data_IF_781149223895
#
_entry.id   IF_781149223895
#
_cell.length_a   1.000
_cell.length_b   1.000
_cell.length_c   1.000
_cell.angle_alpha   90.00
_cell.angle_beta   90.00
_cell.angle_gamma   90.00
#
_symmetry.space_group_name_H-M   'P 1'
#
loop_
_entity.id
_entity.type
_entity.pdbx_description
1 polymer ?
#
# COMPACT_ATOMS: atom_id res chain seq x y z
N UNK A 1 16.48 -16.31 -0.25
CA UNK A 1 15.11 -16.42 0.48
C UNK A 1 14.99 -17.79 0.20
N UNK A 2 14.85 -18.68 1.48
CA UNK A 2 14.25 -19.39 1.41
C UNK A 2 12.75 -20.07 0.98
N UNK A 3 12.30 -21.02 0.14
CA UNK A 3 10.86 -21.38 0.09
C UNK A 3 10.03 -22.95 0.14
N UNK A 4 9.18 -22.66 1.28
CA UNK A 4 8.59 -24.41 1.38
C UNK A 4 7.06 -23.57 0.51
N UNK A 5 7.28 -24.91 -0.04
CA UNK A 5 5.29 -25.28 -0.33
C UNK A 5 4.84 -26.59 0.27
N UNK A 6 3.35 -25.94 0.83
CA UNK A 6 2.68 -27.10 1.68
C UNK A 6 3.14 -28.81 0.17
N UNK A 7 3.10 -29.45 1.02
CA UNK A 7 2.73 -31.05 -0.07
C UNK A 7 1.77 -31.73 -0.56
N UNK A 8 1.23 -31.91 -1.66
CA UNK A 8 -0.01 -31.24 -2.46
C UNK A 8 -0.68 -30.35 -3.15
N UNK A 9 -0.25 -29.30 -2.78
CA UNK A 9 -0.29 -28.03 -2.76
C UNK A 9 -0.72 -27.73 -4.55
N UNK A 10 -1.89 -27.75 -5.30
CA UNK A 10 -2.14 -26.97 -6.19
C UNK A 10 -1.83 -25.30 -6.70
N UNK A 11 -0.55 -25.19 -6.95
CA UNK A 11 -0.37 -23.65 -7.22
C UNK A 11 -0.92 -23.25 -8.39
N UNK A 12 -1.76 -21.73 -8.22
CA UNK A 12 -1.97 -21.33 -9.25
C UNK A 12 -1.24 -20.52 -10.15
N UNK A 13 -1.44 -20.12 -11.37
CA UNK A 13 -0.11 -19.64 -12.38
C UNK A 13 0.32 -18.02 -11.25
N UNK A 14 -0.31 -17.47 -11.08
CA UNK A 14 0.13 -16.53 -10.06
C UNK A 14 1.01 -17.33 -8.93
N UNK A 15 0.38 -18.08 -7.98
CA UNK A 15 1.20 -18.61 -6.90
C UNK A 15 2.43 -19.02 -7.15
N UNK A 16 2.70 -19.47 -8.49
CA UNK A 16 3.85 -20.39 -9.30
C UNK A 16 5.50 -19.06 -9.48
N UNK A 17 4.46 -17.88 -10.27
CA UNK A 17 5.59 -16.69 -10.46
C UNK A 17 5.41 -16.12 -9.16
N UNK A 18 5.00 -16.23 -8.33
CA UNK A 18 5.52 -15.71 -6.82
C UNK A 18 6.74 -16.50 -6.42
N UNK A 19 6.35 -17.56 -6.16
CA UNK A 19 7.11 -18.60 -6.29
C UNK A 19 8.55 -18.42 -6.71
N UNK A 20 8.56 -18.17 -7.97
CA UNK A 20 9.79 -17.85 -9.12
C UNK A 20 10.72 -16.30 -9.02
N UNK A 21 9.49 -15.45 -8.05
CA UNK A 21 10.31 -14.01 -7.82
C UNK A 21 10.71 -14.35 -6.81
N UNK A 22 10.58 -15.38 -5.64
CA UNK A 22 11.19 -14.97 -4.75
C UNK A 22 12.35 -15.78 -4.18
N UNK A 23 12.54 -16.97 -4.87
CA UNK A 23 13.43 -17.85 -5.43
C UNK A 23 14.51 -16.75 -6.25
N UNK A 24 14.19 -15.65 -7.12
CA UNK A 24 15.23 -14.97 -8.32
C UNK A 24 16.27 -14.03 -6.99
N UNK A 25 15.45 -13.66 -5.54
CA UNK A 25 16.63 -12.79 -5.00
C UNK A 25 16.76 -13.32 -4.31
N UNK A 26 18.20 -13.16 -3.85
CA UNK A 26 18.91 -13.48 -2.26
C UNK A 26 18.36 -12.21 -1.26
N UNK A 27 17.23 -12.62 -0.71
CA UNK A 27 16.93 -11.88 -0.19
C UNK A 27 16.66 -13.14 1.72
N UNK A 28 16.99 -12.20 2.94
CA UNK A 28 17.06 -13.25 4.12
C UNK A 28 15.61 -13.29 3.93
N UNK A 29 14.85 -14.73 4.29
CA UNK A 29 13.65 -14.71 4.62
C UNK A 29 13.07 -16.87 4.42
N UNK A 30 11.86 -16.66 5.08
CA UNK A 30 11.44 -17.94 4.84
C UNK A 30 9.69 -17.46 3.95
N UNK A 31 10.15 -18.02 3.10
CA UNK A 31 7.91 -18.44 2.34
C UNK A 31 7.73 -19.38 2.31
N UNK A 32 6.03 -19.31 3.13
CA UNK A 32 5.70 -20.53 3.36
C UNK A 32 4.40 -20.09 2.62
N UNK A 33 4.56 -20.76 1.48
CA UNK A 33 3.33 -21.12 0.60
C UNK A 33 2.31 -21.94 0.63
N UNK A 34 1.13 -21.78 0.01
CA UNK A 34 -0.17 -22.11 0.64
C UNK A 34 -0.15 -22.92 1.81
N UNK A 35 0.12 -21.62 2.44
CA UNK A 35 -0.47 -22.44 4.08
C UNK A 35 -1.39 -22.34 4.45
N UNK A 36 -1.75 -23.28 5.16
CA UNK A 36 -3.56 -23.42 6.31
C UNK A 36 -3.34 -22.91 7.60
N UNK A 37 -3.84 -22.05 8.06
CA UNK A 37 -4.39 -21.30 9.78
C UNK A 37 -5.37 -21.48 10.02
N UNK A 38 -5.62 -22.20 11.03
CA UNK A 38 -7.14 -23.11 11.22
C UNK A 38 -7.71 -23.82 9.64
N UNK A 39 -8.65 -23.12 9.43
CA UNK A 39 -9.48 -23.31 8.36
C UNK A 39 -9.34 -22.66 7.11
N UNK A 40 -8.47 -21.85 7.03
CA UNK A 40 -8.07 -21.33 6.14
C UNK A 40 -6.84 -21.16 5.47
N UNK A 41 -6.88 -21.31 3.99
CA UNK A 41 -5.87 -21.29 3.15
C UNK A 41 -5.41 -19.72 2.33
N UNK A 42 -4.39 -19.59 3.10
CA UNK A 42 -3.49 -18.06 2.49
C UNK A 42 -2.07 -18.48 1.49
N UNK A 43 -2.00 -17.64 0.18
CA UNK A 43 -1.46 -17.87 -0.94
C UNK A 43 -0.11 -17.81 -0.33
N UNK A 44 0.23 -17.25 1.14
CA UNK A 44 1.47 -17.08 1.34
C UNK A 44 1.96 -16.60 2.70
N UNK A 45 2.71 -16.87 3.67
CA UNK A 45 3.58 -16.07 4.59
C UNK A 45 5.00 -16.08 4.33
N UNK A 46 5.47 -14.81 4.54
CA UNK A 46 6.38 -14.42 4.40
C UNK A 46 7.06 -14.02 6.31
N UNK A 47 8.09 -14.67 6.62
CA UNK A 47 8.88 -14.49 8.03
C UNK A 47 10.23 -14.17 7.55
N UNK A 48 10.57 -12.89 7.49
CA UNK A 48 12.07 -11.97 7.79
C UNK A 48 12.02 -12.05 8.91
N UNK A 49 13.43 -11.47 8.95
CA UNK A 49 13.96 -11.53 10.23
C UNK A 49 13.54 -9.70 11.16
N UNK A 50 13.16 -9.29 9.91
CA UNK A 50 11.93 -7.82 10.91
C UNK A 50 10.45 -8.49 11.03
N UNK A 51 9.69 -9.55 10.78
CA UNK A 51 8.47 -9.51 10.77
C UNK A 51 7.63 -10.99 10.06
N UNK A 52 6.34 -10.72 10.24
CA UNK A 52 5.66 -11.76 9.12
C UNK A 52 5.26 -11.33 8.31
N UNK A 53 4.82 -11.20 6.77
CA UNK A 53 3.59 -10.77 5.86
C UNK A 53 3.15 -11.67 5.73
N UNK A 54 1.78 -11.71 5.73
CA UNK A 54 0.77 -12.64 5.50
C UNK A 54 0.02 -12.23 3.91
N UNK A 55 0.51 -12.66 2.74
CA UNK A 55 0.44 -12.47 1.29
C UNK A 55 -0.42 -13.51 0.77
N UNK A 56 -1.96 -12.53 0.04
CA UNK A 56 -2.78 -12.90 -0.88
C UNK A 56 -2.43 -12.60 -2.18
N UNK A 57 -2.08 -13.60 -3.17
CA UNK A 57 -1.90 -13.78 -4.35
C UNK A 57 -2.36 -13.37 -5.50
N UNK A 58 -2.97 -12.89 -6.50
CA UNK A 58 -3.69 -12.99 -7.94
C UNK A 58 -3.14 -12.52 -9.02
N UNK A 59 -3.76 -13.33 -9.78
CA UNK A 59 -3.38 -13.10 -11.04
C UNK A 59 -4.25 -12.35 -12.08
N UNK A 60 -3.85 -12.05 -13.05
CA UNK A 60 -4.87 -11.27 -13.80
C UNK A 60 -5.28 -12.04 -15.03
N UNK A 61 -6.86 -12.44 -15.40
CA UNK A 61 -7.27 -12.86 -16.09
C UNK A 61 -6.96 -12.77 -17.42
N UNK A 62 -6.72 -11.53 -17.92
CA UNK A 62 -6.15 -11.03 -19.19
C UNK A 62 -5.40 -9.80 -19.19
N UNK A 63 -4.15 -9.48 -20.00
CA UNK A 63 -3.32 -8.63 -20.02
C UNK A 63 -3.92 -6.93 -19.87
N UNK A 64 -3.81 -6.56 -18.74
CA UNK A 64 -4.15 -4.86 -18.05
C UNK A 64 -2.60 -4.25 -17.79
N UNK A 65 -2.48 -3.33 -18.60
CA UNK A 65 -1.72 -2.13 -18.36
C UNK A 65 -1.80 -0.76 -18.00
N UNK A 66 -1.64 0.05 -17.19
CA UNK A 66 -1.79 1.24 -16.40
C UNK A 66 -1.45 1.90 -15.35
N UNK A 67 -2.64 2.56 -14.60
CA UNK A 67 -2.30 3.10 -13.56
C UNK A 67 -3.71 2.16 -12.47
N UNK A 68 -2.67 1.66 -11.76
CA UNK A 68 -3.37 0.95 -10.71
C UNK A 68 -4.35 1.79 -9.19
N UNK A 69 -5.21 1.76 -9.51
CA UNK A 69 -6.02 2.26 -8.69
C UNK A 69 -6.81 1.66 -7.54
N UNK A 70 -6.56 1.83 -6.17
CA UNK A 70 -6.58 1.04 -4.97
C UNK A 70 -7.64 1.75 -3.78
N UNK A 71 -8.65 1.66 -3.53
CA UNK A 71 -9.22 1.62 -3.05
C UNK A 71 -10.11 0.51 -1.59
N UNK A 72 -10.30 1.03 -0.58
CA UNK A 72 -10.69 0.51 0.79
C UNK A 72 -11.93 -0.38 0.71
N UNK A 73 -12.55 0.37 -0.03
CA UNK A 73 -13.66 -0.75 -0.54
C UNK A 73 -13.68 -1.65 -1.25
N UNK A 74 -12.75 -1.39 -2.37
CA UNK A 74 -12.33 -2.94 -2.93
C UNK A 74 -12.41 -2.53 -4.32
N UNK A 75 -12.89 -1.31 -4.45
CA UNK A 75 -12.81 -1.21 -5.82
C UNK A 75 -11.83 -0.89 -6.92
N UNK A 76 -11.05 -1.66 -7.04
CA UNK A 76 -10.00 -1.52 -7.63
C UNK A 76 -9.85 -1.69 -9.57
N UNK A 77 -8.94 -0.80 -10.03
CA UNK A 77 -9.19 -0.56 -11.29
C UNK A 77 -7.50 -0.53 -11.98
N UNK A 78 -7.78 -0.79 -13.38
CA UNK A 78 -6.45 -0.34 -13.75
C UNK A 78 -6.64 0.89 -15.18
N UNK A 79 -6.68 1.67 -14.49
CA UNK A 79 -6.75 3.49 -15.28
C UNK A 79 -8.14 3.29 -15.53
N UNK A 80 -9.20 3.91 -16.00
CA UNK A 80 -10.97 3.94 -16.09
C UNK A 80 -11.23 2.04 -16.54
N UNK A 81 -10.63 1.16 -16.23
CA UNK A 81 -10.92 -0.42 -16.55
C UNK A 81 -11.13 -0.41 -14.95
N UNK A 82 -12.09 -1.72 -14.61
CA UNK A 82 -11.76 -2.75 -13.69
C UNK A 82 -10.79 -3.37 -13.45
N UNK A 83 -10.93 -4.11 -12.47
CA UNK A 83 -9.37 -4.81 -12.31
C UNK A 83 -9.79 -6.51 -12.38
N UNK A 84 -9.33 -7.21 -13.35
CA UNK A 84 -9.70 -8.44 -14.18
C UNK A 84 -8.80 -9.28 -13.27
N UNK A 85 -9.05 -9.96 -12.43
CA UNK A 85 -8.55 -10.78 -11.55
C UNK A 85 -8.60 -12.90 -11.93
N UNK A 86 -7.79 -13.40 -11.76
CA UNK A 86 -8.20 -15.14 -11.41
C UNK A 86 -9.07 -15.17 -10.66
N UNK A 87 -10.11 -16.31 -10.80
CA UNK A 87 -10.76 -17.01 -10.21
C UNK A 87 -11.94 -15.82 -9.47
N UNK A 88 -11.60 -15.19 -8.47
CA UNK A 88 -12.56 -13.91 -7.93
C UNK A 88 -12.45 -12.67 -8.08
N UNK A 89 -13.52 -11.38 -7.95
CA UNK A 89 -13.60 -10.16 -7.97
C UNK A 89 -12.65 -9.79 -6.94
N UNK A 90 -12.08 -8.26 -7.46
CA UNK A 90 -11.35 -7.85 -6.17
C UNK A 90 -12.06 -7.53 -5.16
N UNK A 91 -13.15 -7.51 -4.91
CA UNK A 91 -14.11 -7.24 -3.69
C UNK A 91 -13.66 -8.46 -3.28
N UNK A 92 -13.12 -7.73 -1.54
CA UNK A 92 -13.10 -8.55 -0.28
C UNK A 92 -11.73 -9.18 -0.24
N UNK A 93 -11.26 -8.94 -1.56
CA UNK A 93 -9.43 -9.33 -1.48
C UNK A 93 -8.50 -8.39 -0.14
N UNK A 94 -9.09 -7.50 0.79
CA UNK A 94 -8.39 -6.21 1.46
C UNK A 94 -8.94 -7.45 3.07
N UNK A 95 -10.17 -7.85 2.55
CA UNK A 95 -10.92 -8.33 3.82
C UNK A 95 -10.38 -9.91 4.26
N UNK A 96 -10.24 -10.68 3.02
CA UNK A 96 -9.56 -11.91 3.02
C UNK A 96 -7.88 -11.98 3.63
N UNK A 97 -7.19 -10.67 3.49
CA UNK A 97 -5.63 -10.65 3.66
C UNK A 97 -6.15 -10.30 5.13
N UNK A 98 -7.33 -9.20 5.75
CA UNK A 98 -6.92 -8.66 6.62
C UNK A 98 -7.74 -10.31 7.99
N UNK A 99 -8.46 -10.86 7.31
CA UNK A 99 -8.41 -12.00 8.03
C UNK A 99 -7.51 -12.94 8.25
N UNK A 100 -6.78 -13.14 7.05
CA UNK A 100 -5.49 -14.48 7.25
C UNK A 100 -4.62 -13.57 8.38
N UNK A 101 -4.90 -12.05 8.43
CA UNK A 101 -3.26 -11.58 8.65
C UNK A 101 -3.77 -11.72 10.52
N UNK A 102 -5.12 -11.49 11.13
CA UNK A 102 -6.03 -11.80 11.62
C UNK A 102 -5.44 -13.06 12.46
N UNK A 103 -6.06 -14.08 11.30
CA UNK A 103 -5.68 -15.68 12.37
C UNK A 103 -4.59 -15.84 12.07
N UNK A 104 -3.17 -15.26 11.70
CA UNK A 104 -1.55 -15.64 12.05
C UNK A 104 -1.30 -14.99 13.45
N UNK A 105 -1.74 -13.82 13.73
CA UNK A 105 -1.75 -13.04 14.97
C UNK A 105 -2.23 -13.88 15.71
N UNK A 106 -3.39 -14.57 15.84
CA UNK A 106 -4.32 -15.34 17.18
C UNK A 106 -3.41 -16.69 16.89
N UNK A 107 -2.56 -17.17 16.32
CA UNK A 107 -2.24 -18.61 16.57
C UNK A 107 -0.97 -18.47 17.03
N UNK A 108 0.04 -17.07 16.36
CA UNK A 108 1.11 -16.72 17.21
C UNK A 108 1.32 -16.22 18.57
N UNK A 109 -0.53 -15.38 18.92
CA UNK A 109 -0.61 -15.01 20.64
C UNK A 109 -1.01 -16.66 21.35
N UNK A 110 -1.39 -17.36 20.85
CA UNK A 110 -1.75 -18.72 21.42
C UNK A 110 -0.55 -19.11 21.81
N UNK A 111 0.61 -19.44 21.07
CA UNK A 111 2.13 -19.82 21.23
C UNK A 111 2.66 -19.13 21.74
N UNK A 112 1.88 -18.00 22.73
CA UNK A 112 2.97 -17.38 23.50
C UNK A 112 3.91 -16.11 22.50
N UNK A 113 3.90 -16.21 20.86
CA UNK A 113 4.91 -15.38 20.31
C UNK A 113 4.20 -13.91 19.76
N UNK A 114 5.63 -13.29 19.87
CA UNK A 114 4.96 -11.61 19.82
C UNK A 114 4.08 -11.47 18.07
N UNK A 115 3.43 -10.81 18.05
CA UNK A 115 2.17 -11.10 16.99
C UNK A 115 2.32 -9.07 15.96
N UNK A 116 2.82 -8.53 17.23
CA UNK A 116 2.93 -7.23 16.84
C UNK A 116 3.80 -6.74 15.42
N UNK A 117 4.36 -7.69 14.57
CA UNK A 117 4.76 -7.67 13.67
C UNK A 117 4.39 -8.16 12.18
N UNK A 118 3.16 -8.35 12.52
CA UNK A 118 2.68 -8.85 11.00
C UNK A 118 1.65 -7.90 10.64
N UNK A 119 2.05 -8.27 9.00
CA UNK A 119 1.11 -7.40 8.15
C UNK A 119 0.51 -8.24 7.40
N UNK A 120 -0.37 -7.56 6.38
CA UNK A 120 -0.85 -8.08 5.39
C UNK A 120 -0.31 -7.91 4.09
N UNK A 121 0.01 -8.50 2.79
CA UNK A 121 -0.10 -7.66 1.72
C UNK A 121 -1.00 -8.33 0.38
N UNK A 122 -0.96 -7.84 -0.54
CA UNK A 122 -1.72 -8.08 -1.90
C UNK A 122 -0.73 -8.51 -2.86
N UNK A 123 -0.28 -8.96 -3.24
CA UNK A 123 0.68 -9.44 -4.80
C UNK A 123 -0.16 -9.15 -6.05
N UNK A 124 -0.37 -8.95 -6.80
CA UNK A 124 -0.86 -8.44 -8.25
C UNK A 124 0.33 -9.32 -9.18
N UNK A 125 0.28 -10.33 -10.04
CA UNK A 125 1.06 -10.77 -10.43
C UNK A 125 0.10 -10.26 -12.13
N UNK A 126 0.83 -9.34 -12.86
CA UNK A 126 0.52 -9.22 -14.00
C UNK A 126 1.46 -10.22 -15.01
N UNK A 127 0.63 -10.51 -16.19
CA UNK A 127 1.10 -10.77 -17.31
C UNK A 127 3.18 -10.58 -17.61
N UNK A 128 3.61 -11.17 -18.05
CA UNK A 128 5.00 -10.60 -18.67
C UNK A 128 4.73 -9.66 -19.85
N UNK A 129 5.83 -8.73 -19.23
CA UNK A 129 5.71 -7.22 -20.44
C UNK A 129 3.96 -6.29 -20.03
N UNK A 130 3.54 -6.65 -19.03
CA UNK A 130 2.68 -5.90 -18.48
C UNK A 130 3.19 -4.96 -17.80
N UNK A 131 2.64 -3.58 -17.89
CA UNK A 131 3.42 -2.38 -16.59
C UNK A 131 2.20 -2.31 -15.96
N UNK A 132 2.66 -1.85 -15.00
CA UNK A 132 1.29 -1.67 -13.70
C UNK A 132 2.07 -0.87 -12.98
N UNK A 133 1.35 0.36 -12.90
CA UNK A 133 1.82 1.44 -11.71
C UNK A 133 1.00 2.18 -11.05
N UNK A 134 1.19 2.84 -9.28
CA UNK A 134 2.22 2.41 -8.87
C UNK A 134 2.56 0.99 -8.70
N UNK A 135 4.19 0.15 -8.39
CA UNK A 135 3.96 -1.09 -8.21
C UNK A 135 3.96 -0.89 -6.91
N UNK A 136 4.09 -0.62 -5.93
CA UNK A 136 3.76 -0.55 -4.54
C UNK A 136 2.42 0.81 -4.31
N UNK A 137 1.36 0.17 -3.22
CA UNK A 137 -0.19 1.38 -3.02
C UNK A 137 -0.02 0.73 -1.53
N UNK A 138 0.13 1.74 -0.86
CA UNK A 138 -0.35 1.84 0.44
C UNK A 138 -1.74 1.67 0.66
N UNK A 139 -2.74 0.74 1.27
CA UNK A 139 -3.82 0.59 0.94
C UNK A 139 -4.73 1.13 2.56
N UNK A 140 -4.04 0.66 3.66
CA UNK A 140 -4.04 1.34 4.84
C UNK A 140 -2.76 0.87 5.91
N UNK A 141 -3.08 1.60 6.80
CA UNK A 141 -1.57 0.90 8.25
C UNK A 141 -1.18 -0.68 7.98
N UNK A 142 -0.20 -0.95 7.89
CA UNK A 142 0.22 -2.44 7.92
C UNK A 142 -0.52 -3.70 6.56
N UNK A 143 -1.32 -2.57 5.54
CA UNK A 143 -1.85 -3.76 4.48
C UNK A 143 -1.03 -3.00 3.23
N UNK A 144 -0.70 -3.21 2.37
CA UNK A 144 -0.56 -3.04 1.37
C UNK A 144 -0.47 -3.76 0.13
N UNK A 145 -0.38 -3.29 -1.29
CA UNK A 145 -0.65 -3.57 -2.42
C UNK A 145 0.44 -3.97 -3.57
N UNK A 146 0.89 -4.56 -3.66
CA UNK A 146 1.99 -4.59 -4.42
C UNK A 146 1.99 -5.61 -6.10
N UNK A 147 2.56 -5.15 -6.70
CA UNK A 147 2.57 -5.74 -8.22
C UNK A 147 4.14 -6.33 -8.77
N UNK A 148 4.27 -7.58 -8.36
CA UNK A 148 5.73 -8.28 -8.93
C UNK A 148 5.58 -9.51 -9.95
N UNK A 149 5.85 -9.96 -11.11
CA UNK A 149 6.68 -10.88 -11.67
C UNK A 149 8.29 -11.38 -11.58
N UNK A 150 8.06 -12.49 -12.21
CA UNK A 150 9.54 -13.04 -12.23
C UNK A 150 10.26 -12.15 -12.81
N UNK A 151 10.02 -11.02 -13.54
CA UNK A 151 11.04 -10.15 -14.40
C UNK A 151 11.13 -8.89 -13.55
N UNK A 152 10.02 -8.51 -13.26
CA UNK A 152 9.97 -7.42 -12.46
C UNK A 152 9.37 -7.65 -11.10
N UNK A 153 10.30 -7.88 -9.81
CA UNK A 153 9.90 -7.86 -8.30
C UNK A 153 10.81 -6.54 -7.51
N UNK A 154 11.12 -5.55 -8.18
CA UNK A 154 11.72 -5.18 -7.18
C UNK A 154 11.04 -4.40 -6.42
N UNK A 155 9.73 -4.00 -6.15
CA UNK A 155 8.74 -3.63 -5.34
C UNK A 155 8.85 -5.03 -4.26
N UNK A 156 8.35 -6.16 -4.53
CA UNK A 156 8.11 -6.82 -3.89
C UNK A 156 9.41 -7.26 -2.84
N UNK A 157 11.06 -6.66 -3.01
CA UNK A 157 12.08 -7.28 -2.73
C UNK A 157 12.20 -6.06 -1.77
N UNK A 158 12.06 -4.45 -2.22
CA UNK A 158 11.96 -3.41 -1.30
C UNK A 158 11.20 -3.78 -0.15
N UNK A 159 9.72 -3.94 -0.48
CA UNK A 159 8.86 -4.45 0.29
C UNK A 159 9.14 -4.76 1.59
N UNK A 160 9.91 -6.26 1.28
CA UNK A 160 10.33 -7.32 2.33
C UNK A 160 11.54 -6.79 3.02
N UNK A 161 12.81 -6.34 2.54
CA UNK A 161 13.74 -5.74 3.07
C UNK A 161 13.19 -4.44 3.87
N UNK A 162 12.52 -3.57 3.15
CA UNK A 162 12.05 -3.03 4.45
C UNK A 162 10.66 -2.71 5.08
N UNK A 163 10.48 -3.80 5.19
CA UNK A 163 9.56 -4.46 6.21
C UNK A 163 10.20 -4.34 7.14
N UNK A 164 9.19 -3.45 8.33
CA UNK A 164 9.82 -2.48 9.66
C UNK A 164 11.28 -2.52 9.95
N UNK A 165 11.32 -0.74 9.70
CA UNK A 165 12.38 -0.40 10.51
C UNK A 165 13.26 -0.90 11.78
N UNK A 166 12.43 -1.68 12.45
CA UNK A 166 12.17 -2.41 13.73
C UNK A 166 13.81 -3.26 14.13
N UNK A 167 14.30 -3.55 15.19
CA UNK A 167 15.19 -4.85 15.31
C UNK A 167 14.56 -5.79 14.86
N UNK A 168 15.77 -6.79 14.76
CA UNK A 168 15.45 -8.46 13.97
C UNK A 168 15.67 -8.94 15.51
N UNK A 169 13.96 -9.55 15.32
CA UNK A 169 13.03 -10.10 16.18
C UNK A 169 13.17 -11.09 16.06
N UNK A 170 13.03 -11.59 14.37
CA UNK A 170 12.26 -13.19 14.45
C UNK A 170 13.71 -13.97 14.56
N UNK A 171 14.42 -14.88 15.57
CA UNK A 171 15.72 -15.44 15.72
C UNK A 171 15.24 -16.95 15.18
N UNK A 172 16.44 -17.53 14.73
CA UNK A 172 16.18 -18.95 14.44
C UNK A 172 14.66 -19.89 15.27
N UNK A 173 14.99 -19.99 15.72
CA UNK A 173 13.90 -20.62 16.74
C UNK A 173 12.10 -20.06 17.30
N UNK A 174 12.43 -18.91 16.82
CA UNK A 174 11.20 -18.19 16.74
C UNK A 174 10.57 -18.58 15.66
N UNK A 175 11.48 -18.57 14.45
CA UNK A 175 10.92 -19.41 13.23
C UNK A 175 10.41 -20.77 13.11
N UNK A 176 11.45 -21.74 13.93
CA UNK A 176 10.60 -23.02 14.06
C UNK A 176 9.47 -23.18 14.42
N UNK A 177 9.53 -21.91 15.73
CA UNK A 177 8.37 -22.49 16.48
C UNK A 177 7.25 -21.54 15.75
N UNK A 178 7.35 -20.78 15.16
CA UNK A 178 6.42 -19.96 14.19
C UNK A 178 5.99 -20.94 13.22
N UNK A 179 6.63 -21.96 12.92
CA UNK A 179 6.40 -23.04 11.57
C UNK A 179 5.56 -24.22 12.15
N UNK A 180 6.07 -24.31 13.48
CA UNK A 180 4.83 -25.62 14.29
C UNK A 180 3.73 -24.75 14.26
N UNK A 181 4.04 -23.84 14.79
CA UNK A 181 2.43 -22.98 15.18
C UNK A 181 1.75 -22.38 14.22
N UNK A 182 1.88 -22.63 12.69
CA UNK A 182 1.38 -22.23 11.32
C UNK A 182 1.36 -23.69 10.52
N UNK A 183 1.41 -24.79 11.61
CA UNK A 183 1.28 -26.08 10.63
C UNK A 183 2.08 -26.67 9.48
N UNK A 184 3.16 -26.02 9.54
CA UNK A 184 3.99 -26.57 8.47
C UNK A 184 4.34 -28.32 8.37
N UNK A 185 4.09 -28.59 7.41
CA UNK A 185 3.99 -30.14 7.45
C UNK A 185 5.92 -30.06 7.52
N UNK A 186 6.68 -29.74 6.55
CA UNK A 186 8.31 -29.85 6.64
C UNK A 186 9.45 -28.13 7.01
N UNK A 187 9.15 -28.45 8.31
CA UNK A 187 9.84 -27.47 8.69
C UNK A 187 11.19 -27.36 8.70
N UNK A 188 11.79 -26.09 7.64
CA UNK A 188 13.00 -25.91 7.86
C UNK A 188 14.15 -26.21 8.66
N UNK A 189 15.17 -26.76 8.55
CA UNK A 189 16.41 -27.20 10.09
C UNK A 189 17.17 -25.66 9.89
N UNK A 190 17.48 -25.78 11.59
CA UNK A 190 18.12 -24.57 12.43
C UNK A 190 19.70 -24.01 11.31
N UNK A 191 20.45 -25.41 10.17
CA UNK A 191 21.16 -24.51 9.70
C UNK A 191 20.94 -24.16 8.02
N UNK A 192 19.74 -24.96 8.00
CA UNK A 192 19.23 -23.90 6.30
C UNK A 192 18.99 -22.28 6.59
N UNK A 193 17.71 -22.49 7.98
CA UNK A 193 17.93 -21.00 9.06
C UNK A 193 19.03 -20.00 8.65
N UNK A 194 20.20 -20.43 9.60
CA UNK A 194 21.49 -19.87 9.26
C UNK A 194 21.68 -19.50 8.39
N UNK A 195 21.87 -20.71 7.04
CA UNK A 195 22.45 -19.63 5.96
C UNK A 195 21.74 -19.02 5.42
N UNK A 196 20.31 -18.75 5.55
CA UNK A 196 19.52 -17.84 5.13
C UNK A 196 19.75 -16.42 5.55
N UNK A 197 20.47 -16.54 6.76
CA UNK A 197 21.05 -14.98 7.54
C UNK A 197 20.09 -14.89 8.49
N UNK A 198 19.19 -15.94 9.20
CA UNK A 198 18.91 -15.76 10.66
C UNK A 198 19.39 -15.86 11.87
N UNK A 199 19.35 -15.03 12.86
CA UNK A 199 20.05 -15.23 13.79
C UNK A 199 19.78 -15.93 14.94
N UNK A 200 20.74 -16.76 15.28
CA UNK A 200 20.65 -17.83 16.36
C UNK A 200 20.15 -16.87 17.72
N UNK A 201 20.83 -15.87 17.91
CA UNK A 201 20.41 -15.06 19.46
C UNK A 201 20.00 -13.88 18.81
N UNK A 202 19.14 -13.88 20.20
CA UNK A 202 18.07 -12.23 20.11
C UNK A 202 19.28 -11.20 20.34
N UNK A 203 19.18 -10.51 19.37
CA UNK A 203 20.06 -9.08 20.05
C UNK A 203 19.98 -8.69 21.28
N UNK A 204 21.09 -8.51 21.96
CA UNK A 204 21.39 -8.24 23.32
C UNK A 204 20.66 -6.54 23.38
N UNK A 205 19.31 -6.95 24.31
CA UNK A 205 18.79 -5.23 24.40
C UNK A 205 19.92 -4.43 24.42
N UNK A 206 20.01 -3.23 23.47
CA UNK A 206 20.79 -2.36 23.69
C UNK A 206 20.45 -1.58 24.96
N UNK A 207 21.71 -1.32 25.67
CA UNK A 207 21.27 -0.46 26.73
C UNK A 207 20.46 0.71 27.38
N UNK A 208 19.17 0.40 27.52
CA UNK A 208 18.34 1.66 27.60
C UNK A 208 19.08 2.44 28.53
N UNK A 209 20.64 3.59 28.26
CA UNK A 209 20.88 4.41 29.09
C UNK A 209 20.39 5.22 29.76
N UNK A 210 19.82 4.69 31.17
CA UNK A 210 18.82 5.65 31.64
C UNK A 210 19.47 6.92 31.41
N UNK A 211 18.41 7.95 30.79
CA UNK A 211 18.71 9.43 30.50
C UNK A 211 18.19 9.46 31.71
N UNK A 212 19.42 10.15 32.60
CA UNK A 212 19.38 10.50 33.92
C UNK A 212 18.41 11.66 33.55
N UNK A 213 17.61 12.07 33.84
CA UNK A 213 16.54 13.31 33.67
C UNK A 213 17.29 14.26 34.12
N UNK A 214 18.35 14.98 34.06
CA UNK A 214 18.74 16.30 34.56
C UNK A 214 17.54 17.14 35.09
N UNK A 215 17.05 16.94 36.07
CA UNK A 215 16.23 18.20 36.62
C UNK A 215 17.27 18.93 36.74
N UNK A 216 17.71 19.94 35.65
CA UNK A 216 18.34 21.49 35.83
C UNK A 216 17.27 21.96 36.61
N UNK A 217 18.01 22.27 37.64
CA UNK A 217 17.25 22.99 38.89
C UNK A 217 16.84 24.59 37.63
N UNK A 218 16.02 25.47 38.25
CA UNK A 218 15.24 26.18 37.34
C UNK A 218 16.63 27.50 37.21
N UNK A 219 17.20 27.79 35.94
CA UNK A 219 17.43 28.11 35.34
C UNK A 219 17.04 29.69 35.75
N UNK A 220 17.87 30.85 36.04
CA UNK A 220 17.47 32.39 36.14
C UNK A 220 17.30 32.54 34.98
N UNK A 221 15.83 33.58 34.36
CA UNK A 221 16.07 33.85 33.02
C UNK A 221 17.10 34.82 32.54
N UNK A 222 17.50 34.07 31.07
CA UNK A 222 18.78 34.78 30.24
C UNK A 222 18.36 36.26 30.27
N UNK A 223 19.22 37.45 30.45
CA UNK A 223 18.75 38.64 29.77
C UNK A 223 18.98 38.41 28.71
N UNK A 224 17.76 39.48 28.18
CA UNK A 224 16.80 39.40 26.84
C UNK A 224 18.87 39.73 25.42
N UNK A 225 18.89 38.74 24.58
CA UNK A 225 19.89 38.91 23.63
C UNK A 225 19.62 40.17 22.91
N UNK A 226 20.79 41.18 22.99
CA UNK A 226 21.03 41.94 21.99
C UNK A 226 20.68 41.67 20.66
N UNK A 227 19.94 42.06 19.75
CA UNK A 227 19.38 42.02 18.44
C UNK A 227 20.62 42.34 17.17
N UNK A 228 21.28 40.80 16.91
CA UNK A 228 22.12 40.90 15.95
C UNK A 228 21.83 41.29 14.86
N UNK A 229 22.43 42.83 14.30
CA UNK A 229 22.82 43.68 13.11
C UNK A 229 22.40 42.34 11.88
N UNK A 230 22.25 41.06 11.76
CA UNK A 230 22.47 40.29 10.73
C UNK A 230 21.02 39.47 10.24
N UNK A 231 20.11 39.60 11.46
CA UNK A 231 18.58 39.62 11.42
C UNK A 231 18.35 40.63 10.55
N UNK A 232 18.19 41.58 10.24
CA UNK A 232 17.74 42.83 9.56
C UNK A 232 17.72 42.77 8.05
N UNK A 233 18.57 42.05 7.70
CA UNK A 233 19.24 41.99 6.09
C UNK A 233 18.01 40.79 5.28
N UNK A 234 18.03 39.94 6.18
CA UNK A 234 16.89 38.27 6.24
C UNK A 234 15.42 39.29 5.84
N UNK A 235 15.00 39.77 7.09
CA UNK A 235 14.11 40.50 6.78
C UNK A 235 13.65 41.35 6.07
N UNK A 236 14.23 42.11 5.77
CA UNK A 236 14.24 42.98 4.65
C UNK A 236 13.69 42.47 3.32
N UNK A 237 14.70 41.45 2.99
CA UNK A 237 14.73 40.30 1.69
C UNK A 237 13.37 40.07 2.13
N UNK A 238 12.82 39.09 2.70
CA UNK A 238 11.19 38.39 2.93
C UNK A 238 10.21 39.75 2.28
N UNK A 239 10.19 40.79 3.31
CA UNK A 239 9.01 41.85 2.57
C UNK A 239 9.36 42.64 1.24
N UNK A 240 10.17 42.62 1.01
CA UNK A 240 10.39 42.73 -0.67
C UNK A 240 9.89 41.49 -2.02
N UNK A 241 10.41 40.67 -1.10
CA UNK A 241 9.93 39.63 -2.00
C UNK A 241 8.27 39.62 -1.75
N UNK A 242 7.48 39.70 -0.44
CA UNK A 242 6.36 39.69 -0.45
C UNK A 242 5.57 40.80 -1.41
N UNK A 243 6.35 42.06 -1.40
CA UNK A 243 5.41 43.35 -1.46
C UNK A 243 5.61 43.23 -3.41
N UNK A 244 6.62 42.60 -3.81
CA UNK A 244 7.10 42.18 -5.29
C UNK A 244 5.93 41.14 -5.89
N UNK A 245 5.78 40.14 -5.24
CA UNK A 245 4.46 39.21 -5.36
C UNK A 245 3.19 39.92 -5.33
N UNK A 246 2.80 41.03 -4.35
CA UNK A 246 1.45 41.73 -4.52
C UNK A 246 1.36 42.82 -5.48
N UNK A 247 2.50 43.23 -5.98
CA UNK A 247 2.48 44.18 -7.18
C UNK A 247 2.72 43.56 -9.09
N UNK A 248 2.81 42.19 -8.67
CA UNK A 248 2.94 41.32 -9.92
C UNK A 248 0.98 40.81 -10.07
N UNK A 249 0.77 40.38 -8.72
CA UNK A 249 -0.88 40.40 -8.96
C UNK A 249 -1.49 41.37 -9.31
N UNK A 250 -1.26 43.08 -8.67
CA UNK A 250 -1.98 44.04 -9.01
C UNK A 250 -1.86 44.29 -11.20
N UNK A 251 -1.13 44.39 -11.25
CA UNK A 251 -0.14 44.60 -12.69
C UNK A 251 -1.08 43.72 -13.64
N UNK A 252 -1.41 41.99 -13.22
CA UNK A 252 -2.11 41.28 -14.20
C UNK A 252 -3.18 41.65 -14.25
N UNK A 253 -4.23 42.09 -12.59
CA UNK A 253 -5.24 42.18 -12.67
C UNK A 253 -5.91 43.75 -13.44
N UNK A 254 -4.78 44.47 -13.48
CA UNK A 254 -5.08 46.00 -13.91
C UNK A 254 -4.88 45.60 -15.56
N UNK A 255 -4.46 44.38 -16.25
CA UNK A 255 -3.97 44.12 -17.66
C UNK A 255 -5.27 43.61 -17.65
N UNK A 256 -6.01 42.64 -17.10
CA UNK A 256 -7.40 42.02 -16.95
C UNK A 256 -8.60 43.17 -17.69
N UNK A 257 -8.22 44.22 -16.68
CA UNK A 257 -9.17 44.94 -16.58
C UNK A 257 -9.37 46.10 -17.53
N UNK A 258 -8.51 46.19 -18.76
CA UNK A 258 -7.81 46.97 -19.53
C UNK A 258 -8.18 46.52 -20.60
N UNK A 259 -8.35 45.29 -20.52
CA UNK A 259 -8.93 44.23 -21.84
C UNK A 259 -10.55 44.07 -21.92
N UNK A 260 -10.79 44.48 -20.85
CA UNK A 260 -12.38 44.55 -20.92
C UNK A 260 -12.99 45.64 -20.71
N UNK A 261 -12.26 46.63 -22.00
CA UNK A 261 -13.41 47.29 -22.52
C UNK A 261 -14.88 47.18 -23.46
N UNK A 262 -15.75 47.78 -22.85
CA UNK A 262 -17.06 46.78 -23.48
C UNK A 262 -16.80 47.38 -24.93
N UNK A 263 -16.91 46.21 -25.60
CA UNK A 263 -17.35 45.85 -27.15
C UNK A 263 -18.65 46.03 -26.94
N UNK A 264 -19.83 47.03 -28.15
CA UNK A 264 -20.73 46.59 -27.89
C UNK A 264 -21.20 45.76 -28.88
N UNK A 265 -21.94 44.67 -28.32
CA UNK A 265 -22.63 43.90 -29.28
C UNK A 265 -23.66 44.31 -30.25
N UNK A 266 -23.37 44.23 -31.10
CA UNK A 266 -24.81 44.60 -32.28
C UNK A 266 -25.75 43.29 -31.81
N UNK A 267 -27.30 43.84 -31.70
CA UNK A 267 -27.81 42.98 -32.05
C UNK A 267 -28.67 42.18 -33.02
N UNK A 268 -28.34 40.48 -33.08
CA UNK A 268 -28.50 39.80 -33.97
C UNK A 268 -29.63 39.16 -33.89
N UNK A 269 -30.61 39.33 -34.84
CA UNK A 269 -32.06 39.25 -35.06
C UNK A 269 -32.69 37.42 -34.41
N UNK A 270 -33.67 37.30 -33.53
CA UNK A 270 -34.43 36.20 -33.17
C UNK A 270 -35.00 35.86 -34.80
N UNK A 271 -34.29 34.79 -35.45
CA UNK A 271 -34.78 34.00 -36.36
C UNK A 271 -35.07 32.57 -35.77
N UNK A 272 -36.75 32.88 -35.38
CA UNK A 272 -37.37 31.45 -35.04
C UNK A 272 -36.88 30.19 -36.32
N UNK A 273 -36.34 28.62 -35.74
CA UNK A 273 -36.35 27.61 -37.14
C UNK A 273 -37.08 27.10 -36.13
N UNK A 274 -38.19 26.78 -36.43
CA UNK A 274 -38.99 25.59 -36.18
C UNK A 274 -38.75 24.05 -36.89
N UNK A 275 -37.83 23.47 -35.79
CA UNK A 275 -37.62 22.10 -36.08
C UNK A 275 -38.94 21.09 -35.66
N UNK A 276 -39.25 21.13 -36.95
CA UNK A 276 -40.39 19.62 -36.66
C UNK A 276 -39.20 18.36 -37.18
N UNK A 277 -39.45 17.48 -36.32
CA UNK A 277 -38.60 16.21 -35.79
C UNK A 277 -39.71 15.40 -35.39
N UNK A 278 -40.12 14.24 -36.19
CA UNK A 278 -41.03 12.78 -35.82
C UNK A 278 -41.08 12.12 -34.05
N UNK A 279 -42.34 11.89 -34.18
CA UNK A 279 -42.44 11.22 -32.80
C UNK A 279 -41.74 10.36 -32.79
N UNK A 280 -41.01 9.61 -31.72
CA UNK A 280 -39.90 8.55 -31.18
C UNK A 280 -40.58 8.07 -30.40
N UNK A 281 -41.55 7.03 -30.17
CA UNK A 281 -42.00 6.27 -29.89
C UNK A 281 -41.56 5.51 -28.32
N UNK A 282 -42.14 6.49 -27.44
CA UNK A 282 -41.87 6.42 -25.89
C UNK A 282 -41.96 4.83 -25.11
N UNK A 283 -40.44 3.93 -25.48
CA UNK A 283 -41.10 2.92 -24.85
C UNK A 283 -40.80 3.09 -22.87
N UNK A 284 -41.83 2.98 -21.95
CA UNK A 284 -42.09 3.04 -21.04
C UNK A 284 -41.03 2.55 -20.02
N UNK A 285 -39.84 3.45 -19.33
CA UNK A 285 -38.88 3.50 -18.43
C UNK A 285 -39.73 2.34 -17.34
N UNK A 286 -38.82 1.28 -17.45
CA UNK A 286 -39.05 0.15 -16.35
C UNK A 286 -38.17 1.23 -14.75
N UNK A 287 -39.37 1.18 -14.04
CA UNK A 287 -38.87 1.96 -12.74
C UNK A 287 -38.51 0.52 -11.87
N UNK A 288 -37.36 0.61 -11.39
CA UNK A 288 -36.97 -0.02 -10.48
C UNK A 288 -36.97 -0.35 -9.22
N UNK A 289 -38.37 -0.89 -8.55
CA UNK A 289 -38.70 -1.13 -7.16
C UNK A 289 -37.66 -1.73 -6.32
N UNK A 290 -37.57 -1.17 -5.10
CA UNK A 290 -36.78 -1.65 -4.52
C UNK A 290 -37.35 -2.62 -3.03
N UNK A 291 -36.93 -3.12 -2.64
CA UNK A 291 -37.76 -3.98 -1.20
C UNK A 291 -37.94 -3.26 -0.16
N UNK A 292 -39.00 -3.25 0.17
CA UNK A 292 -39.72 -2.62 1.06
C UNK A 292 -40.79 -1.46 0.55
N UNK A 293 -40.81 -0.98 -0.69
CA UNK A 293 -42.12 -0.20 -1.29
C UNK A 293 -43.21 -0.57 -1.09
N UNK A 294 -44.75 -0.47 -0.30
CA UNK A 294 -45.59 -0.67 -0.95
C UNK A 294 -46.12 0.55 -1.42
N UNK A 295 -46.74 0.06 -2.94
CA UNK A 295 -47.78 0.93 -3.87
C UNK A 295 -46.28 1.32 -4.88
N UNK A 296 -46.17 0.41 -5.71
CA UNK A 296 -45.37 0.85 -6.72
C UNK A 296 -45.34 -0.31 -7.77
#
# INVERSE_FOLDING_TARGET
MLVRIRPGAELTGAERELVDCLRAYPSTGLALVDCRVGDRRLGAVIVTPRGITVVEVKGFRRRQSGLLTVTADGSWRISDSPLDLEAEPSNGLTDRVEHGVHAVRVALERALQDSRHVSGAVVLVPYRGVVVRPARTALRPGLDVLVANSVDAHELRVYLEGFSAGPREWTIDRVVNTCATLGVAEVPSRAELAEEGFTGNRPTPTPVVPQVRKFSAPTPPAPPADPSRRGKLVGIGMFAAAVLGIFVVFVVVGVALFQDSPDSRPMSDTSQTSTTRAPSTATPRKTECWPFQQDC
#
